data_IF_186605617675
#
_entry.id   IF_186605617675
#
_cell.length_a   1.000
_cell.length_b   1.000
_cell.length_c   1.000
_cell.angle_alpha   90.00
_cell.angle_beta   90.00
_cell.angle_gamma   90.00
#
_symmetry.space_group_name_H-M   'P 1'
#
loop_
_entity.id
_entity.type
_entity.pdbx_description
1 polymer ?
#
# COMPACT_ATOMS: atom_id res chain seq x y z
N UNK A 1 -12.01 0.87 -27.72
CA UNK A 1 -12.60 1.70 -27.00
C UNK A 1 -10.88 1.86 -26.38
N UNK A 2 -10.49 3.11 -26.17
CA UNK A 2 -8.81 3.60 -26.11
C UNK A 2 -8.78 3.15 -24.93
N UNK A 3 -8.04 2.01 -24.53
CA UNK A 3 -6.94 1.89 -23.25
C UNK A 3 -5.93 2.75 -22.95
N UNK A 4 -6.59 4.31 -22.73
CA UNK A 4 -5.70 5.28 -22.13
C UNK A 4 -5.06 4.55 -20.28
N UNK A 5 -4.29 3.56 -20.35
CA UNK A 5 -3.83 3.50 -18.95
C UNK A 5 -3.28 4.51 -18.39
N UNK A 6 -4.14 5.23 -17.16
CA UNK A 6 -3.85 6.63 -16.42
C UNK A 6 -2.14 6.82 -16.09
N UNK A 7 -1.97 7.83 -16.73
CA UNK A 7 -0.92 8.39 -16.39
C UNK A 7 -0.19 8.05 -15.14
N UNK A 8 1.07 8.03 -14.97
CA UNK A 8 1.82 8.16 -13.84
C UNK A 8 1.25 9.50 -13.15
N UNK A 9 1.30 9.57 -12.20
CA UNK A 9 0.77 11.30 -11.33
C UNK A 9 2.33 11.76 -11.74
N UNK A 10 2.23 13.11 -12.03
CA UNK A 10 3.82 13.68 -12.21
C UNK A 10 4.28 14.27 -10.72
N UNK A 11 3.40 14.56 -9.41
CA UNK A 11 3.82 14.64 -8.18
C UNK A 11 4.61 13.49 -8.01
N UNK A 12 4.02 12.05 -7.82
CA UNK A 12 4.99 10.91 -7.62
C UNK A 12 6.67 10.78 -7.81
N UNK A 13 6.70 11.80 -9.31
CA UNK A 13 8.74 12.13 -9.30
C UNK A 13 8.95 13.08 -8.75
N UNK A 14 8.15 14.06 -7.84
CA UNK A 14 8.83 14.80 -7.07
C UNK A 14 9.79 13.90 -5.77
N UNK A 15 10.65 15.23 -5.70
CA UNK A 15 11.75 14.29 -4.87
C UNK A 15 11.47 13.94 -3.41
N UNK A 16 10.20 14.16 -2.86
CA UNK A 16 9.52 13.55 -1.64
C UNK A 16 8.61 11.93 -1.73
N UNK A 17 7.69 12.62 -2.35
CA UNK A 17 7.11 11.35 -2.87
C UNK A 17 7.61 10.14 -3.48
N UNK A 18 8.87 10.16 -4.29
CA UNK A 18 9.96 9.49 -5.13
C UNK A 18 10.65 8.34 -3.88
N UNK A 19 10.98 9.21 -3.19
CA UNK A 19 11.66 8.70 -2.36
C UNK A 19 10.94 7.57 -1.23
N UNK A 20 9.82 8.68 -1.07
CA UNK A 20 8.99 7.35 -0.04
C UNK A 20 8.60 6.15 -1.25
N UNK A 21 8.20 6.61 -2.02
CA UNK A 21 7.62 5.28 -3.11
C UNK A 21 8.69 4.05 -3.30
N UNK A 22 9.90 4.75 -2.98
CA UNK A 22 10.96 4.12 -3.41
C UNK A 22 11.44 3.04 -1.69
N UNK A 23 11.06 3.69 -1.52
CA UNK A 23 11.07 3.66 0.23
C UNK A 23 9.95 2.05 0.92
N UNK A 24 8.57 2.39 0.31
CA UNK A 24 8.02 1.55 0.11
C UNK A 24 8.46 -0.12 -0.76
N UNK A 25 8.88 0.09 -1.57
CA UNK A 25 9.60 -1.12 -2.44
C UNK A 25 10.84 -2.00 -1.89
N UNK A 26 11.70 -0.81 -1.74
CA UNK A 26 12.83 -1.12 -1.00
C UNK A 26 12.81 -2.05 0.67
N UNK A 27 11.83 -1.34 1.06
CA UNK A 27 11.60 -2.01 3.08
C UNK A 27 10.86 -3.75 2.71
N UNK A 28 10.03 -3.91 1.91
CA UNK A 28 9.30 -4.68 1.39
C UNK A 28 10.79 -6.03 1.00
N UNK A 29 11.22 -5.91 -0.09
CA UNK A 29 12.41 -6.31 -0.74
C UNK A 29 13.33 -6.84 0.83
N UNK A 30 14.25 -6.14 1.61
CA UNK A 30 14.28 -6.30 3.11
C UNK A 30 13.95 -7.16 4.11
N UNK A 31 12.36 -7.02 4.30
CA UNK A 31 11.72 -7.17 5.17
C UNK A 31 11.36 -8.97 4.26
N UNK A 32 10.63 -9.42 3.46
CA UNK A 32 9.92 -10.60 2.88
C UNK A 32 10.86 -10.96 2.10
N UNK A 33 11.96 -10.73 1.28
CA UNK A 33 13.45 -11.34 0.92
C UNK A 33 12.82 -11.60 -0.50
N UNK A 34 11.79 -10.74 -1.26
CA UNK A 34 11.99 -10.84 -2.87
C UNK A 34 10.76 -9.69 -3.26
N UNK A 35 11.44 -8.85 -4.77
CA UNK A 35 11.19 -7.70 -4.79
C UNK A 35 9.66 -7.40 -4.84
N UNK A 36 9.30 -6.08 -5.38
CA UNK A 36 7.48 -5.86 -5.72
C UNK A 36 7.82 -5.60 -7.19
N UNK A 37 8.57 -5.36 -7.37
CA UNK A 37 9.02 -4.54 -8.98
C UNK A 37 9.99 -5.29 -9.21
N UNK A 38 10.78 -5.19 -10.85
CA UNK A 38 11.58 -6.16 -11.76
C UNK A 38 12.90 -5.00 -11.07
N UNK A 39 14.26 -5.72 -10.44
CA UNK A 39 15.77 -4.79 -10.66
C UNK A 39 15.90 -3.84 -12.11
N UNK A 40 16.17 -2.89 -11.36
CA UNK A 40 17.19 -2.23 -12.21
C UNK A 40 16.11 -1.35 -13.51
N UNK A 41 14.68 -1.62 -13.17
CA UNK A 41 13.94 -0.52 -14.07
C UNK A 41 13.51 0.82 -13.32
N UNK A 42 12.56 1.29 -13.30
CA UNK A 42 12.34 2.56 -13.12
C UNK A 42 11.03 2.26 -12.21
N UNK A 43 11.47 2.45 -10.40
CA UNK A 43 10.83 1.89 -9.90
C UNK A 43 9.26 2.78 -9.48
N UNK A 44 9.45 3.49 -9.68
CA UNK A 44 8.17 4.50 -9.37
C UNK A 44 6.53 3.96 -10.68
N UNK A 45 7.51 3.98 -11.76
CA UNK A 45 6.56 3.83 -13.13
C UNK A 45 5.68 2.07 -12.66
N UNK A 46 7.19 1.11 -12.09
CA UNK A 46 6.67 -0.57 -12.12
C UNK A 46 6.10 -0.19 -10.87
N UNK A 47 5.86 0.65 -9.54
CA UNK A 47 4.85 0.66 -8.30
C UNK A 47 3.33 0.69 -8.92
N UNK A 48 3.60 1.74 -9.63
CA UNK A 48 2.31 2.55 -10.23
C UNK A 48 1.30 1.19 -11.24
N UNK A 49 2.34 0.47 -11.95
CA UNK A 49 1.69 0.05 -13.00
C UNK A 49 1.93 -1.22 -12.86
N UNK A 50 2.26 -2.11 -11.58
CA UNK A 50 2.26 -3.30 -11.30
C UNK A 50 0.92 -4.05 -11.58
N UNK A 51 0.32 -5.14 -11.50
CA UNK A 51 -1.00 -5.75 -11.40
C UNK A 51 -1.38 -6.27 -9.55
N UNK A 52 -0.07 -6.30 -9.00
CA UNK A 52 -0.61 -6.38 -7.61
C UNK A 52 -1.04 -4.65 -7.04
N UNK A 53 -2.03 -5.21 -5.92
CA UNK A 53 -2.52 -4.06 -5.19
C UNK A 53 -1.48 -4.01 -4.29
N UNK A 54 -0.92 -2.70 -4.65
CA UNK A 54 -0.42 -1.55 -3.35
C UNK A 54 -1.06 -0.73 -2.81
N UNK A 55 -0.44 -0.53 -1.56
CA UNK A 55 -1.46 0.65 -0.50
C UNK A 55 -0.49 0.99 0.48
N UNK A 56 0.09 2.77 0.80
CA UNK A 56 0.85 2.89 1.65
C UNK A 56 0.63 3.78 2.38
N UNK A 57 0.42 3.88 3.61
CA UNK A 57 0.32 5.38 4.66
C UNK A 57 1.33 5.62 5.49
N UNK A 58 1.13 7.12 5.89
CA UNK A 58 2.46 7.58 6.73
C UNK A 58 1.99 7.02 8.48
N UNK A 59 2.50 7.73 9.10
CA UNK A 59 2.88 7.17 10.80
C UNK A 59 2.07 8.29 11.74
N UNK A 60 1.23 8.83 11.12
CA UNK A 60 -0.14 10.08 11.42
C UNK A 60 -0.97 9.22 12.63
N UNK A 61 -1.30 9.91 13.95
CA UNK A 61 -2.06 9.36 14.68
C UNK A 61 -3.76 8.94 13.86
N UNK A 62 -3.96 9.47 12.68
CA UNK A 62 -5.08 8.73 11.73
C UNK A 62 -4.23 8.45 10.70
N UNK A 63 -3.26 7.70 10.35
CA UNK A 63 -2.46 7.32 9.15
C UNK A 63 -3.47 7.48 7.82
N UNK A 64 -3.06 8.47 6.99
CA UNK A 64 -3.54 8.92 5.96
C UNK A 64 -2.79 8.28 4.33
N UNK A 65 -3.06 7.68 3.61
CA UNK A 65 -2.47 7.26 2.54
C UNK A 65 -1.58 8.32 1.83
N UNK A 66 -0.40 8.05 1.57
CA UNK A 66 0.47 8.70 0.81
C UNK A 66 1.08 8.01 -0.73
N UNK A 67 0.56 6.79 -0.83
CA UNK A 67 0.31 6.38 -2.33
C UNK A 67 -0.71 5.01 -2.06
N UNK A 68 -1.28 4.91 -3.26
CA UNK A 68 -1.69 3.49 -4.02
C UNK A 68 -1.73 3.53 -5.24
N UNK A 69 -1.59 2.21 -6.51
CA UNK A 69 -1.07 2.28 -7.40
C UNK A 69 -2.50 2.03 -7.87
N UNK A 70 -2.37 1.69 -9.73
CA UNK A 70 -3.63 1.66 -10.51
C UNK A 70 -4.36 0.93 -10.27
N UNK A 71 -4.03 -0.31 -9.76
CA UNK A 71 -5.08 -1.50 -9.06
C UNK A 71 -5.56 -1.00 -7.83
N UNK A 72 -4.45 -0.61 -7.17
CA UNK A 72 -5.83 -0.34 -5.71
C UNK A 72 -6.86 0.59 -6.00
N UNK A 73 -6.35 1.88 -7.17
CA UNK A 73 -7.49 2.55 -7.19
C UNK A 73 -8.87 1.60 -8.07
N UNK A 74 -8.14 0.66 -8.97
CA UNK A 74 -9.40 0.01 -9.35
C UNK A 74 -9.79 -0.83 -8.70
N UNK A 75 -9.65 -1.25 -7.32
CA UNK A 75 -9.64 -2.05 -6.55
C UNK A 75 -11.03 -1.28 -5.23
N UNK A 76 -10.51 -0.50 -5.27
CA UNK A 76 -11.21 0.28 -4.13
C UNK A 76 -11.99 1.44 -4.87
N UNK A 77 -12.37 1.49 -5.91
CA UNK A 77 -13.32 2.45 -6.61
C UNK A 77 -13.24 3.57 -6.60
N UNK A 78 -12.01 4.19 -6.18
CA UNK A 78 -11.23 5.70 -6.31
C UNK A 78 -10.79 6.27 -7.11
N UNK A 79 -10.45 7.36 -7.50
CA UNK A 79 -9.35 8.48 -7.39
C UNK A 79 -8.41 8.61 -6.68
N UNK A 80 -6.93 8.82 -7.19
CA UNK A 80 -5.61 9.52 -6.36
C UNK A 80 -6.19 10.46 -5.61
N UNK A 81 -6.90 11.35 -5.54
CA UNK A 81 -7.25 12.41 -5.15
C UNK A 81 -7.76 12.13 -3.70
N UNK A 82 -8.76 11.73 -4.13
CA UNK A 82 -9.19 10.62 -2.50
C UNK A 82 -8.66 10.00 -2.23
N UNK A 83 -8.28 8.80 -2.41
CA UNK A 83 -7.09 8.02 -2.02
C UNK A 83 -6.20 8.31 -0.80
N UNK A 84 -5.16 9.50 -1.06
CA UNK A 84 -4.46 10.46 -0.66
C UNK A 84 -4.84 11.54 0.29
N UNK A 85 -6.32 11.64 0.20
CA UNK A 85 -6.83 12.06 1.57
C UNK A 85 -7.85 11.37 2.48
N UNK A 86 -7.68 9.83 2.14
CA UNK A 86 -8.45 9.13 2.71
C UNK A 86 -7.46 8.42 4.01
N UNK A 87 -8.03 8.58 5.53
CA UNK A 87 -7.41 7.85 6.34
C UNK A 87 -7.67 6.31 6.22
N UNK A 88 -6.49 5.65 6.86
CA UNK A 88 -6.47 3.97 5.99
C UNK A 88 -7.53 3.21 6.72
N UNK A 89 -8.13 3.60 8.27
CA UNK A 89 -8.96 2.82 8.79
C UNK A 89 -10.20 2.60 7.96
N UNK A 90 -10.68 3.88 6.81
CA UNK A 90 -12.05 3.86 6.47
C UNK A 90 -12.31 2.96 4.58
N UNK A 91 -10.35 2.41 4.75
CA UNK A 91 -10.44 1.42 3.59
C UNK A 91 -11.08 -0.21 4.13
N UNK A 92 -10.64 -0.62 5.59
CA UNK A 92 -11.46 -1.87 5.91
C UNK A 92 -12.73 -2.22 6.58
N UNK A 93 -13.81 -3.04 6.61
CA UNK A 93 -14.26 -3.33 7.44
C UNK A 93 -13.41 -3.03 8.84
N UNK A 94 -14.18 -2.50 9.88
CA UNK A 94 -13.64 -2.11 11.26
C UNK A 94 -13.37 -3.93 11.62
N UNK A 95 -12.18 -3.95 11.99
CA UNK A 95 -12.19 -5.48 12.33
C UNK A 95 -12.39 -5.54 14.16
N UNK A 96 -12.95 -6.81 13.97
CA UNK A 96 -12.72 -7.29 15.59
C UNK A 96 -11.48 -6.56 16.19
N UNK A 97 -11.65 -5.51 17.50
CA UNK A 97 -10.73 -4.54 17.47
C UNK A 97 -8.92 -5.55 18.00
N UNK A 98 -9.37 -6.70 18.48
CA UNK A 98 -8.86 -7.77 18.88
C UNK A 98 -7.57 -8.36 17.54
N UNK A 99 -8.37 -8.85 16.35
CA UNK A 99 -7.88 -9.11 14.76
C UNK A 99 -6.67 -8.41 14.34
N UNK A 100 -7.45 -7.07 14.31
CA UNK A 100 -6.39 -5.57 14.35
C UNK A 100 -5.62 -5.74 15.29
N UNK A 101 -5.19 -5.39 16.43
CA UNK A 101 -4.18 -5.36 17.75
C UNK A 101 -3.30 -6.42 17.28
N UNK A 102 -3.40 -7.80 17.08
CA UNK A 102 -2.90 -9.00 17.07
C UNK A 102 -2.42 -8.94 15.27
N UNK A 103 -2.59 -8.14 14.44
CA UNK A 103 -2.00 -7.99 13.04
C UNK A 103 -1.11 -7.38 13.62
N UNK A 104 -1.66 -5.94 14.25
CA UNK A 104 -0.59 -4.64 14.71
C UNK A 104 0.78 -4.73 14.93
N UNK A 105 0.61 -6.08 16.21
CA UNK A 105 1.48 -6.87 17.24
C UNK A 105 2.62 -8.05 16.12
N UNK A 106 2.08 -8.10 15.49
CA UNK A 106 2.87 -9.59 15.07
C UNK A 106 3.54 -8.52 13.56
N UNK A 107 3.08 -7.44 13.01
CA UNK A 107 3.75 -6.59 12.29
C UNK A 107 4.41 -6.05 13.40
N UNK A 108 4.61 -5.19 14.22
CA UNK A 108 5.68 -4.44 14.92
C UNK A 108 6.78 -5.71 15.55
N UNK A 109 6.35 -6.72 15.84
CA UNK A 109 7.34 -7.80 16.17
C UNK A 109 8.28 -8.26 15.03
N UNK A 110 7.79 -8.33 13.91
CA UNK A 110 8.32 -9.06 12.86
C UNK A 110 8.83 -8.36 11.64
N UNK A 111 8.43 -7.15 11.97
CA UNK A 111 8.59 -6.17 10.49
C UNK A 111 7.41 -6.27 9.42
N UNK A 112 7.32 -7.33 9.34
CA UNK A 112 5.72 -7.77 8.25
C UNK A 112 4.50 -8.89 8.73
N UNK A 113 3.82 -9.07 7.84
CA UNK A 113 3.31 -10.76 7.71
C UNK A 113 2.99 -10.89 6.49
N UNK A 114 2.24 -12.08 6.34
CA UNK A 114 1.95 -12.79 4.71
C UNK A 114 0.64 -13.26 5.01
N UNK A 115 0.03 -13.56 5.73
CA UNK A 115 -0.94 -14.42 6.27
C UNK A 115 -2.27 -13.54 5.95
N UNK A 116 -2.52 -12.51 5.85
CA UNK A 116 -3.25 -11.63 6.53
C UNK A 116 -4.53 -12.16 5.30
N UNK A 117 -5.84 -11.72 5.64
CA UNK A 117 -7.02 -12.03 5.23
C UNK A 117 -8.12 -10.59 5.69
N UNK A 118 -9.28 -10.50 5.45
CA UNK A 118 -10.12 -9.45 5.35
C UNK A 118 -11.16 -9.11 4.38
N UNK A 119 -11.88 -8.60 5.13
CA UNK A 119 -13.01 -7.65 4.07
C UNK A 119 -12.44 -6.37 3.98
N UNK A 120 -12.66 -5.26 2.95
CA UNK A 120 -12.37 -4.54 2.68
C UNK A 120 -13.67 -4.10 2.11
N UNK A 121 -13.89 -2.54 1.74
CA UNK A 121 -15.26 -1.51 1.26
C UNK A 121 -13.99 -0.82 0.30
N UNK A 122 -14.89 -0.74 -0.95
CA UNK A 122 -14.94 0.22 -1.56
C UNK A 122 -15.52 1.62 -1.73
N UNK A 123 -14.68 2.28 -2.08
CA UNK A 123 -14.98 3.74 -2.20
C UNK A 123 -17.09 3.98 -2.44
N UNK A 124 -17.13 3.01 -3.19
CA UNK A 124 -18.89 2.68 -3.85
C UNK A 124 -19.57 1.49 -2.90
N UNK A 125 -19.00 1.75 -1.46
CA UNK A 125 -19.80 0.68 -0.69
C UNK A 125 -19.79 -0.84 -1.24
N UNK A 126 -19.13 -1.53 -2.01
CA UNK A 126 -18.55 -2.83 -3.10
C UNK A 126 -17.65 -3.41 -1.37
N UNK A 127 -18.20 -4.69 -1.18
CA UNK A 127 -17.61 -5.34 -0.11
C UNK A 127 -16.62 -6.25 -1.02
N UNK A 128 -15.07 -6.25 -0.40
CA UNK A 128 -15.11 -7.64 -1.55
C UNK A 128 -13.40 -8.49 -0.14
N UNK A 129 -13.34 -9.38 -0.43
CA UNK A 129 -12.06 -9.94 0.70
C UNK A 129 -10.95 -10.30 -0.28
N UNK A 130 -10.05 -9.43 0.75
CA UNK A 130 -8.72 -10.27 0.24
C UNK A 130 -7.78 -11.08 1.21
N UNK A 131 -6.86 -11.88 0.34
CA UNK A 131 -6.21 -12.66 0.74
C UNK A 131 -4.89 -13.12 1.04
N UNK A 132 -4.34 -13.60 1.91
CA UNK A 132 -2.62 -13.87 1.33
C UNK A 132 -1.91 -12.39 1.35
N UNK A 133 -2.21 -11.57 2.08
CA UNK A 133 -2.12 -10.10 1.86
C UNK A 133 -1.10 -9.86 2.97
N UNK A 134 0.20 -8.87 2.22
CA UNK A 134 1.44 -8.80 3.05
C UNK A 134 1.34 -7.25 3.48
N UNK A 135 1.05 -7.22 4.86
CA UNK A 135 1.44 -6.19 5.42
C UNK A 135 2.57 -6.01 6.18
N UNK A 136 3.57 -5.14 5.45
CA UNK A 136 4.27 -4.69 6.15
C UNK A 136 5.29 -2.82 7.20
N UNK A 137 5.91 -3.02 7.62
CA UNK A 137 6.65 -1.90 8.04
C UNK A 137 7.26 -0.97 7.26
N UNK A 138 6.77 0.25 6.53
CA UNK A 138 7.66 1.25 5.25
C UNK A 138 9.03 1.93 6.19
N UNK A 139 10.16 1.25 5.55
CA UNK A 139 11.24 2.07 6.96
C UNK A 139 12.18 2.63 5.38
N UNK A 140 12.23 3.92 6.43
CA UNK A 140 13.40 5.23 4.71
C UNK A 140 14.94 4.34 4.87
N UNK A 141 15.84 4.54 4.12
CA UNK A 141 17.18 3.69 4.15
C UNK A 141 18.13 3.90 5.32
N UNK A 142 17.97 4.91 6.23
CA UNK A 142 18.45 4.73 7.65
C UNK A 142 17.75 3.79 8.82
N UNK A 143 16.56 3.11 8.11
CA UNK A 143 15.86 2.38 8.81
C UNK A 143 14.98 2.86 10.10
N UNK A 144 14.71 4.05 9.54
CA UNK A 144 13.70 4.95 10.15
C UNK A 144 12.07 4.83 9.48
N UNK A 145 11.40 4.12 10.32
CA UNK A 145 9.99 4.17 10.44
C UNK A 145 8.86 5.39 9.77
N UNK A 146 8.96 5.42 8.20
CA UNK A 146 7.71 6.13 7.87
C UNK A 146 6.42 5.83 7.07
N UNK A 147 5.91 4.98 8.00
CA UNK A 147 4.42 4.16 7.59
C UNK A 147 4.44 3.11 7.71
N UNK A 148 3.29 2.56 6.79
CA UNK A 148 3.40 0.63 7.08
C UNK A 148 2.50 1.09 5.44
N UNK A 149 2.32 -0.13 4.66
CA UNK A 149 2.11 -0.45 3.52
C UNK A 149 1.24 -1.94 3.45
N UNK A 150 0.66 -2.20 2.14
CA UNK A 150 -0.02 -3.67 2.50
C UNK A 150 -0.38 -3.54 0.54
N UNK A 151 -0.02 -5.34 0.19
CA UNK A 151 0.00 -5.74 -1.04
C UNK A 151 -0.63 -6.61 -0.94
N UNK A 152 -1.94 -7.45 -2.30
CA UNK A 152 -2.54 -8.80 -2.42
C UNK A 152 -2.25 -8.27 -3.73
N UNK A 153 -2.99 -9.69 -4.10
CA UNK A 153 -3.64 -10.21 -5.44
C UNK A 153 -4.95 -9.84 -6.05
N UNK A 154 -5.71 -8.97 -6.55
CA UNK A 154 -6.70 -8.83 -6.20
C UNK A 154 -7.90 -9.72 -6.88
#
# INVERSE_FOLDING_TARGET
MTDQAEPLPAHFRDSQPARAIASVAASFERLVGRPLVEPGGDVIEQMWRTPQVILAHGTQTDPVFFFGNLSALDCFETDLDRLLAMPSRLSAEAPLREERQALLDRVAAHGFIDDYAGVRISAKGRRFRIEQAVVWTVTDDSGVRIGQAATFTP
#
